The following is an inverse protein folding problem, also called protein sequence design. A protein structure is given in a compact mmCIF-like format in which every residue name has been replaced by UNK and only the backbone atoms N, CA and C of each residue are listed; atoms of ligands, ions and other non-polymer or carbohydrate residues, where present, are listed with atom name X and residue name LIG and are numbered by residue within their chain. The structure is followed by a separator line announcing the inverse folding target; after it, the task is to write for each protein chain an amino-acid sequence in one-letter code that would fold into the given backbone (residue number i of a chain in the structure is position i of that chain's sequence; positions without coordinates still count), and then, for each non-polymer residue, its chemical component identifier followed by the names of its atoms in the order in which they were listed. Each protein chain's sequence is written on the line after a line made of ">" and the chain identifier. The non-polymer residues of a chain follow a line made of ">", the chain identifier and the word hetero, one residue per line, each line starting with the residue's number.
data_IF_314770478571
#
_entry.id   IF_314770478571
#
_cell.length_a   1.000
_cell.length_b   1.000
_cell.length_c   1.000
_cell.angle_alpha   90.00
_cell.angle_beta   90.00
_cell.angle_gamma   90.00
#
_symmetry.space_group_name_H-M   'P 1'
#
loop_
_entity.id
_entity.type
_entity.pdbx_description
1 polymer ?
#
# COMPACT_ATOMS: atom_id res chain seq x y z
N UNK A 1 46.38 101.25 -4.71
CA UNK A 1 46.54 100.16 -5.20
C UNK A 1 45.72 98.71 -4.57
N UNK A 2 44.62 98.38 -5.49
CA UNK A 2 43.27 97.72 -4.54
C UNK A 2 43.66 96.53 -4.77
N UNK A 3 43.96 95.20 -3.61
CA UNK A 3 44.52 93.74 -3.99
C UNK A 3 42.73 93.57 -3.55
N UNK A 4 42.08 93.04 -5.16
CA UNK A 4 41.30 92.36 -5.22
C UNK A 4 40.55 91.13 -3.98
N UNK A 5 39.91 90.76 -2.97
CA UNK A 5 39.65 89.60 -2.67
C UNK A 5 38.85 89.26 -2.93
N UNK A 6 38.89 87.85 -3.87
CA UNK A 6 37.92 87.13 -4.80
C UNK A 6 38.38 85.77 -5.28
N UNK A 7 40.08 85.33 -5.09
CA UNK A 7 40.13 83.88 -5.06
C UNK A 7 40.55 82.79 -4.56
N UNK A 8 40.98 83.18 -3.16
CA UNK A 8 40.72 82.47 -2.29
C UNK A 8 39.36 82.35 -1.62
N UNK A 9 38.23 82.63 -1.95
CA UNK A 9 36.98 81.84 -1.77
C UNK A 9 36.56 80.83 -3.04
N UNK A 10 37.25 80.67 -4.07
CA UNK A 10 36.63 80.03 -5.00
C UNK A 10 37.11 78.64 -5.22
N UNK A 11 38.61 78.70 -4.72
CA UNK A 11 39.23 77.13 -4.52
C UNK A 11 38.47 76.09 -3.04
N UNK A 12 38.37 76.94 -2.21
CA UNK A 12 37.65 76.65 -1.28
C UNK A 12 36.15 75.80 -1.52
N UNK A 13 35.33 76.88 -2.06
CA UNK A 13 34.20 76.17 -2.91
C UNK A 13 33.96 75.10 -4.10
N UNK A 14 35.36 75.17 -4.59
CA UNK A 14 35.65 73.92 -5.64
C UNK A 14 36.01 72.99 -4.66
N UNK A 15 36.86 72.91 -3.70
CA UNK A 15 37.55 71.56 -2.91
C UNK A 15 36.34 71.06 -1.89
N UNK A 16 34.97 71.66 -1.49
CA UNK A 16 34.02 71.19 -1.02
C UNK A 16 33.00 70.61 -1.70
N UNK A 17 32.86 71.11 -3.31
CA UNK A 17 32.18 70.26 -4.20
C UNK A 17 32.69 69.33 -4.60
N UNK A 18 33.94 69.14 -4.95
CA UNK A 18 34.39 68.04 -5.04
C UNK A 18 34.40 66.54 -3.62
N UNK A 19 34.63 67.02 -2.45
CA UNK A 19 34.47 66.39 -1.48
C UNK A 19 33.08 65.94 -0.99
N UNK A 20 32.27 66.70 -1.46
CA UNK A 20 30.70 66.11 -1.59
C UNK A 20 30.66 64.79 -2.61
N UNK A 21 30.89 65.41 -4.07
CA UNK A 21 30.94 63.99 -4.99
C UNK A 21 31.55 63.14 -4.66
N UNK A 22 32.86 62.81 -4.30
CA UNK A 22 33.48 61.45 -3.49
C UNK A 22 32.79 61.12 -2.73
N UNK A 23 31.65 61.59 -1.35
CA UNK A 23 30.93 61.32 -0.39
C UNK A 23 29.99 60.85 -0.84
N UNK A 24 29.36 61.02 -1.66
CA UNK A 24 28.09 60.93 -2.70
C UNK A 24 28.21 59.40 -3.21
N UNK A 25 29.29 59.41 -4.31
CA UNK A 25 29.78 58.37 -5.05
C UNK A 25 30.28 56.73 -4.23
N UNK A 26 31.00 57.16 -2.95
CA UNK A 26 30.73 56.01 -1.47
C UNK A 26 29.57 55.68 -1.34
N UNK A 27 29.19 56.76 -0.77
CA UNK A 27 27.51 56.07 -0.52
C UNK A 27 26.54 55.35 -1.62
N UNK A 28 26.51 56.02 -2.63
CA UNK A 28 26.01 54.87 -3.73
C UNK A 28 26.46 53.63 -3.66
N UNK A 29 27.68 53.81 -3.61
CA UNK A 29 28.31 52.47 -3.79
C UNK A 29 27.93 51.40 -3.14
N UNK A 30 28.69 51.76 -1.24
CA UNK A 30 27.86 51.36 -0.17
C UNK A 30 26.18 50.82 -0.34
N UNK A 31 25.83 51.84 -0.76
CA UNK A 31 24.03 51.35 -0.58
C UNK A 31 23.84 49.95 -1.57
N UNK A 32 24.15 50.01 -2.90
CA UNK A 32 24.52 49.14 -3.85
C UNK A 32 25.11 47.90 -3.38
N UNK A 33 25.97 47.75 -2.49
CA UNK A 33 26.92 46.42 -2.16
C UNK A 33 25.43 45.85 -0.75
N UNK A 34 25.31 46.84 -0.12
CA UNK A 34 24.46 46.56 1.39
C UNK A 34 22.47 45.88 0.40
N UNK A 35 22.24 46.32 -0.44
CA UNK A 35 21.11 46.23 -1.28
C UNK A 35 21.57 44.67 -1.92
N UNK A 36 22.74 44.08 -2.68
CA UNK A 36 23.15 43.25 -2.75
C UNK A 36 23.07 42.11 -1.87
N UNK A 37 24.08 42.22 -0.66
CA UNK A 37 23.89 41.56 0.58
C UNK A 37 22.78 40.88 0.97
N UNK A 38 21.46 41.78 0.60
CA UNK A 38 20.49 41.48 1.06
C UNK A 38 19.54 40.52 0.36
N UNK A 39 19.87 40.69 -0.93
CA UNK A 39 19.26 39.84 -1.89
C UNK A 39 19.76 38.21 -1.26
N UNK A 40 20.88 38.23 -1.72
CA UNK A 40 22.07 37.22 -1.14
C UNK A 40 21.87 36.42 -0.37
N UNK A 41 21.72 37.34 0.64
CA UNK A 41 20.79 36.67 2.33
C UNK A 41 19.33 35.99 2.24
N UNK A 42 19.05 36.79 1.56
CA UNK A 42 17.39 36.05 1.05
C UNK A 42 17.65 34.88 0.32
N UNK A 43 18.00 34.75 -0.75
CA UNK A 43 18.06 33.98 -1.56
C UNK A 43 19.01 32.50 -0.74
N UNK A 44 19.68 32.63 0.05
CA UNK A 44 20.53 31.54 0.70
C UNK A 44 19.57 31.25 1.83
N UNK A 45 19.17 32.03 2.82
CA UNK A 45 17.98 31.22 3.38
C UNK A 45 16.90 30.65 3.04
N UNK A 46 16.17 31.19 1.60
CA UNK A 46 15.37 30.24 0.72
C UNK A 46 15.60 28.86 0.42
N UNK A 47 17.34 28.72 -0.23
CA UNK A 47 17.89 27.62 -0.45
C UNK A 47 18.21 26.81 0.60
N UNK A 48 18.59 27.30 1.91
CA UNK A 48 18.83 26.49 2.89
C UNK A 48 17.79 25.47 3.79
N UNK A 49 16.59 26.88 3.67
CA UNK A 49 14.94 26.35 3.76
C UNK A 49 14.77 24.83 3.01
N UNK A 50 14.87 25.39 1.83
CA UNK A 50 14.15 24.10 0.84
C UNK A 50 15.15 22.65 1.13
N UNK A 51 16.46 22.96 1.21
CA UNK A 51 17.20 21.89 1.16
C UNK A 51 16.96 21.21 2.58
N UNK A 52 16.98 22.08 3.84
CA UNK A 52 16.39 21.37 5.16
C UNK A 52 14.65 20.35 4.76
N UNK A 53 14.28 21.01 4.09
CA UNK A 53 12.89 19.99 3.53
C UNK A 53 13.18 18.82 3.20
N UNK A 54 13.88 19.22 2.16
CA UNK A 54 13.94 17.83 1.16
C UNK A 54 15.04 16.95 1.81
N UNK A 55 16.07 17.00 2.84
CA UNK A 55 16.87 16.11 3.61
C UNK A 55 16.00 15.90 4.52
N UNK A 56 15.23 16.46 5.01
CA UNK A 56 14.16 15.69 6.44
C UNK A 56 13.11 14.92 5.79
N UNK A 57 12.35 15.12 4.59
CA UNK A 57 11.72 14.39 3.72
C UNK A 57 12.51 13.13 2.97
N UNK A 58 13.43 13.07 2.69
CA UNK A 58 14.51 11.96 2.35
C UNK A 58 14.66 10.92 3.44
N UNK A 59 14.67 11.26 4.74
CA UNK A 59 15.08 10.49 5.97
C UNK A 59 14.13 9.59 6.27
N UNK A 60 12.45 10.57 6.28
CA UNK A 60 11.49 9.98 6.43
C UNK A 60 11.18 9.14 5.65
N UNK A 61 11.30 9.18 3.77
CA UNK A 61 11.23 8.07 3.43
C UNK A 61 11.92 6.95 4.01
N UNK A 62 13.23 7.01 3.72
CA UNK A 62 13.86 5.64 4.19
C UNK A 62 13.59 5.34 5.00
N UNK A 63 13.39 5.79 6.04
CA UNK A 63 12.50 5.32 7.55
C UNK A 63 11.44 4.57 7.25
N UNK A 64 10.61 4.93 6.55
CA UNK A 64 9.00 4.24 6.21
C UNK A 64 9.82 2.96 5.19
N UNK A 65 10.39 3.29 4.27
CA UNK A 65 11.40 2.02 3.67
C UNK A 65 11.49 1.23 3.97
N UNK A 66 12.86 1.36 5.62
CA UNK A 66 13.11 0.15 6.37
C UNK A 66 11.84 -0.48 7.18
N UNK A 67 10.85 0.22 7.70
CA UNK A 67 9.95 -0.02 7.92
C UNK A 67 8.98 -1.11 7.66
N UNK A 68 8.57 -0.44 5.89
CA UNK A 68 7.93 -1.89 5.06
C UNK A 68 8.85 -2.72 5.26
N UNK A 69 10.02 -2.80 5.18
CA UNK A 69 11.28 -4.27 4.79
C UNK A 69 10.60 -5.49 6.11
N UNK A 70 11.17 -4.15 7.19
CA UNK A 70 10.66 -4.80 8.29
C UNK A 70 9.61 -5.49 8.87
N UNK A 71 8.55 -4.92 8.86
CA UNK A 71 7.09 -5.54 8.37
C UNK A 71 7.12 -6.80 7.81
N UNK A 72 7.65 -6.67 6.52
CA UNK A 72 7.36 -8.01 5.43
C UNK A 72 8.31 -8.61 5.66
N UNK A 73 9.49 -8.47 6.82
CA UNK A 73 10.56 -9.63 6.85
C UNK A 73 9.45 -10.38 8.14
N UNK A 74 8.90 -9.74 9.26
CA UNK A 74 8.03 -10.06 10.45
C UNK A 74 6.82 -11.19 9.92
N UNK A 75 6.39 -10.26 8.62
CA UNK A 75 5.54 -11.48 7.61
C UNK A 75 5.30 -12.61 7.47
N UNK A 76 6.49 -12.99 6.42
CA UNK A 76 7.26 -13.66 5.95
C UNK A 76 7.40 -14.27 6.96
N UNK A 77 7.70 -14.88 8.41
CA UNK A 77 7.98 -15.23 9.29
C UNK A 77 7.20 -15.72 10.34
N UNK A 78 5.97 -15.36 9.90
CA UNK A 78 4.60 -16.00 10.39
C UNK A 78 4.70 -14.90 11.66
N UNK A 79 4.98 -13.92 11.83
CA UNK A 79 4.58 -13.06 13.34
C UNK A 79 3.54 -11.81 13.18
N UNK A 80 2.53 -12.41 12.55
CA UNK A 80 1.79 -11.45 12.57
C UNK A 80 0.75 -11.10 13.38
N UNK A 81 0.90 -11.20 14.94
CA UNK A 81 0.27 -10.48 16.11
C UNK A 81 1.09 -9.20 16.25
N UNK A 82 2.88 -9.43 16.25
CA UNK A 82 3.61 -8.79 16.31
C UNK A 82 3.56 -7.57 15.22
N UNK A 83 2.91 -7.27 13.97
CA UNK A 83 3.46 -6.35 13.01
C UNK A 83 2.42 -5.74 13.58
N UNK A 84 0.80 -6.74 13.88
CA UNK A 84 -0.84 -5.98 14.60
C UNK A 84 -0.76 -5.19 15.44
N UNK A 85 0.29 -5.64 16.45
CA UNK A 85 0.55 -4.46 17.91
C UNK A 85 1.12 -3.33 17.71
N UNK A 86 2.72 -3.36 16.53
CA UNK A 86 3.28 -2.32 16.44
C UNK A 86 2.56 -1.72 15.49
N UNK A 87 1.85 -1.64 14.37
CA UNK A 87 1.20 -1.22 13.46
C UNK A 87 0.01 -0.05 14.11
N UNK A 88 -0.95 -0.80 15.38
CA UNK A 88 -1.51 -0.44 16.30
C UNK A 88 -1.03 0.91 16.96
N UNK A 89 0.16 0.55 17.59
CA UNK A 89 0.81 1.82 18.36
C UNK A 89 1.30 2.79 17.29
N UNK A 90 1.63 2.58 16.39
CA UNK A 90 2.31 3.52 15.35
C UNK A 90 0.69 4.47 14.90
N UNK A 91 -0.26 4.39 14.63
CA UNK A 91 -1.71 4.62 14.21
C UNK A 91 -2.45 5.40 15.67
N UNK A 92 -1.83 4.22 16.35
CA UNK A 92 -2.46 5.75 17.72
C UNK A 92 -1.46 6.37 18.38
N UNK A 93 -0.69 6.78 17.62
CA UNK A 93 0.69 7.89 17.97
C UNK A 93 0.17 8.81 17.20
N UNK A 94 -0.18 9.00 15.80
CA UNK A 94 -0.44 10.06 15.02
C UNK A 94 -0.87 9.23 13.47
N UNK A 95 -2.15 8.96 13.38
CA UNK A 95 -2.55 7.88 12.36
C UNK A 95 -2.62 9.24 10.64
N UNK A 96 -2.55 10.01 10.68
CA UNK A 96 -2.38 11.28 9.62
C UNK A 96 -0.99 11.47 9.10
N UNK A 97 0.35 10.67 9.92
CA UNK A 97 1.87 11.43 9.66
C UNK A 97 2.29 10.19 9.37
N UNK A 98 3.29 10.19 8.10
CA UNK A 98 4.25 8.76 8.54
C UNK A 98 5.26 8.67 9.60
N UNK A 99 5.23 7.53 9.91
CA UNK A 99 5.00 6.36 8.90
C UNK A 99 3.72 5.37 9.08
N UNK A 100 2.53 6.11 9.50
CA UNK A 100 1.09 5.66 9.60
C UNK A 100 0.62 5.13 8.70
N UNK A 101 1.34 5.29 7.16
CA UNK A 101 0.91 4.76 6.07
C UNK A 101 1.70 3.51 5.73
N UNK A 102 2.31 2.95 6.12
CA UNK A 102 2.89 1.94 6.21
C UNK A 102 2.58 0.92 6.98
N UNK A 103 2.24 1.30 8.20
CA UNK A 103 1.00 0.63 9.60
C UNK A 103 0.44 0.34 8.93
N UNK A 104 -0.82 1.20 8.16
CA UNK A 104 -1.82 0.85 7.99
C UNK A 104 -1.98 -0.01 6.51
N UNK A 105 -1.05 -0.05 5.64
CA UNK A 105 -0.47 -0.98 4.16
C UNK A 105 -0.25 -2.17 5.36
N UNK A 106 0.52 -2.26 6.11
CA UNK A 106 1.32 -3.78 6.83
C UNK A 106 -0.08 -4.35 7.44
N UNK A 107 -1.15 -3.65 8.08
CA UNK A 107 -2.00 -4.14 8.72
C UNK A 107 -3.24 -4.72 7.34
N UNK A 108 -3.21 -3.94 6.07
CA UNK A 108 -3.90 -4.45 4.90
C UNK A 108 -3.34 -5.82 4.85
N UNK A 109 -2.02 -5.66 4.82
CA UNK A 109 -1.74 -6.78 4.38
C UNK A 109 -1.51 -8.34 5.19
N UNK A 110 -1.91 -8.00 6.29
CA UNK A 110 -1.50 -9.03 7.65
C UNK A 110 -3.11 -9.62 7.55
N UNK A 111 -4.06 -8.96 7.33
CA UNK A 111 -5.36 -9.52 7.38
C UNK A 111 -5.90 -10.06 5.77
N UNK A 112 -5.05 -9.88 5.06
CA UNK A 112 -5.04 -10.84 3.77
C UNK A 112 -4.56 -12.18 4.11
N UNK A 113 -3.45 -12.23 4.28
CA UNK A 113 -2.52 -13.43 4.81
C UNK A 113 -3.22 -14.90 4.83
N UNK A 114 -3.09 -15.66 3.88
CA UNK A 114 -3.90 -17.07 3.41
C UNK A 114 -3.43 -18.04 5.04
N UNK A 115 -2.26 -18.42 5.43
CA UNK A 115 -2.00 -18.45 6.74
C UNK A 115 -2.34 -18.13 7.97
N UNK A 116 -2.42 -16.43 7.72
CA UNK A 116 -2.78 -16.05 9.43
C UNK A 116 -4.69 -16.47 9.75
N UNK A 117 -4.53 -17.36 10.85
CA UNK A 117 -5.30 -17.65 11.26
C UNK A 117 -7.05 -16.68 11.27
N UNK A 118 -6.39 -15.40 11.92
CA UNK A 118 -7.52 -14.21 12.22
C UNK A 118 -7.28 -13.17 10.51
N UNK A 119 -7.23 -14.10 9.08
CA UNK A 119 -7.64 -13.32 8.49
C UNK A 119 -9.00 -12.73 7.97
N UNK A 120 -8.90 -11.19 7.61
CA UNK A 120 -10.53 -10.74 7.32
C UNK A 120 -10.32 -9.91 6.37
N UNK A 121 -11.13 -10.14 5.13
CA UNK A 121 -10.82 -9.33 3.86
C UNK A 121 -11.46 -7.72 4.33
N UNK A 122 -12.78 -7.50 5.09
CA UNK A 122 -13.36 -6.42 5.42
C UNK A 122 -12.31 -5.68 6.18
N UNK A 123 -11.40 -6.32 7.22
CA UNK A 123 -10.48 -5.61 8.02
C UNK A 123 -9.42 -5.22 7.49
N UNK A 124 -9.11 -5.93 6.33
CA UNK A 124 -7.88 -5.86 5.35
C UNK A 124 -8.32 -4.02 4.18
N UNK A 125 -9.63 -4.56 3.45
CA UNK A 125 -10.38 -3.33 2.85
C UNK A 125 -9.84 -2.51 3.79
N UNK A 126 -10.73 -2.11 4.79
CA UNK A 126 -10.35 -1.16 5.96
C UNK A 126 -9.29 -0.62 6.24
N UNK A 127 -8.37 -1.21 6.62
CA UNK A 127 -6.91 -0.60 6.40
C UNK A 127 -6.45 -0.33 5.25
N UNK A 128 -6.52 -0.38 4.15
CA UNK A 128 -6.46 0.37 2.69
C UNK A 128 -7.12 1.00 2.55
N UNK A 129 -8.21 1.25 2.64
CA UNK A 129 -9.21 2.22 2.32
C UNK A 129 -8.38 3.26 2.92
N UNK A 130 -8.18 3.33 4.56
CA UNK A 130 -7.81 4.40 5.07
C UNK A 130 -6.55 4.98 5.09
N UNK A 131 -5.14 4.33 4.21
CA UNK A 131 -4.39 4.36 3.72
C UNK A 131 -4.27 5.13 2.67
N UNK A 132 -5.22 5.42 1.66
CA UNK A 132 -5.53 5.36 0.54
C UNK A 132 -6.39 6.90 0.97
N UNK A 133 -7.26 7.16 1.94
CA UNK A 133 -7.74 8.45 2.51
C UNK A 133 -6.72 9.20 2.75
N UNK A 134 -6.00 8.67 3.60
CA UNK A 134 -5.09 9.62 4.87
C UNK A 134 -3.58 9.83 3.63
N UNK A 135 -3.30 9.12 2.99
CA UNK A 135 -2.43 9.19 2.54
C UNK A 135 -2.21 9.07 0.85
N UNK A 136 -3.07 9.88 -0.11
CA UNK A 136 -2.94 9.57 -1.63
C UNK A 136 -2.23 9.50 -2.31
N UNK A 137 -0.62 10.29 -1.63
CA UNK A 137 0.44 9.95 -2.43
C UNK A 137 1.69 8.93 -1.88
N UNK A 138 1.26 8.24 -1.10
CA UNK A 138 2.28 7.44 -0.48
C UNK A 138 1.93 6.38 -1.34
N UNK A 139 3.82 6.06 -1.77
CA UNK A 139 3.72 4.77 -2.98
C UNK A 139 3.14 3.44 -2.67
N UNK A 140 2.26 3.52 -1.51
CA UNK A 140 1.78 2.11 -0.97
C UNK A 140 0.13 2.06 -1.81
N UNK A 141 -0.38 3.64 -2.01
CA UNK A 141 -1.34 3.60 -2.35
C UNK A 141 -2.03 3.01 -3.61
N UNK A 142 -1.50 3.44 -4.10
CA UNK A 142 -1.56 2.22 -6.11
C UNK A 142 -2.16 0.78 -5.58
N UNK A 143 -0.88 0.04 -4.65
CA UNK A 143 -1.65 -1.22 -4.71
C UNK A 143 -2.57 -1.26 -3.96
N UNK A 144 -2.34 -0.29 -2.61
CA UNK A 144 -4.18 -0.78 -2.05
C UNK A 144 -5.42 -0.31 -2.56
N UNK A 145 -5.13 0.25 -3.59
CA UNK A 145 -6.31 0.47 -4.02
C UNK A 145 -6.57 -0.38 -5.36
N UNK A 146 -5.57 -1.35 -5.59
CA UNK A 146 -5.43 -2.28 -6.66
C UNK A 146 -6.11 -3.55 -5.46
N UNK A 147 -6.10 -3.66 -4.34
CA UNK A 147 -6.62 -4.46 -3.32
C UNK A 147 -7.66 -4.06 -2.92
N UNK A 148 -8.66 -2.88 -2.81
CA UNK A 148 -9.66 -2.43 -2.37
C UNK A 148 -10.58 -2.91 -3.55
N UNK A 149 -10.37 -2.49 -4.49
CA UNK A 149 -11.14 -2.39 -6.19
C UNK A 149 -11.23 -4.10 -6.17
N UNK A 150 -10.22 -5.14 -5.59
CA UNK A 150 -10.59 -6.54 -6.06
C UNK A 150 -11.36 -7.18 -4.67
N UNK A 151 -11.03 -6.32 -3.81
CA UNK A 151 -11.87 -6.70 -2.54
C UNK A 151 -13.46 -6.25 -2.88
N UNK A 152 -13.61 -5.02 -3.64
CA UNK A 152 -15.32 -5.10 -4.10
C UNK A 152 -15.90 -5.89 -5.19
N UNK A 153 -15.00 -6.21 -6.03
CA UNK A 153 -15.46 -7.29 -6.90
C UNK A 153 -15.66 -8.70 -6.36
N UNK A 154 -15.02 -9.05 -5.20
CA UNK A 154 -15.28 -10.30 -4.36
C UNK A 154 -16.79 -9.96 -3.79
N UNK A 155 -17.29 -8.56 -3.45
CA UNK A 155 -18.16 -8.62 -2.04
C UNK A 155 -19.43 -8.39 -3.30
N UNK A 156 -19.25 -7.80 -4.72
CA UNK A 156 -20.40 -7.73 -5.43
C UNK A 156 -20.45 -9.43 -6.21
N UNK A 157 -19.60 -9.97 -6.06
CA UNK A 157 -19.84 -11.11 -6.79
C UNK A 157 -20.87 -12.36 -5.71
N UNK A 158 -19.89 -12.61 -4.73
CA UNK A 158 -20.79 -13.03 -3.71
C UNK A 158 -21.96 -12.63 -3.03
N UNK A 159 -22.33 -11.10 -3.10
CA UNK A 159 -24.28 -11.17 -3.47
C UNK A 159 -24.78 -11.84 -4.49
N UNK A 160 -24.36 -11.58 -5.94
CA UNK A 160 -24.96 -11.97 -6.93
C UNK A 160 -25.15 -13.60 -6.99
N UNK A 161 -24.25 -14.45 -6.34
CA UNK A 161 -23.87 -15.79 -5.86
C UNK A 161 -25.35 -16.31 -5.08
N UNK A 162 -25.12 -15.33 -3.89
CA UNK A 162 -26.29 -15.79 -2.64
C UNK A 162 -27.77 -15.03 -3.68
N UNK A 163 -27.89 -14.32 -4.29
CA UNK A 163 -29.18 -14.00 -5.20
C UNK A 163 -29.83 -15.51 -5.93
N UNK A 164 -28.52 -15.55 -6.78
CA UNK A 164 -28.34 -16.49 -7.50
C UNK A 164 -29.27 -18.14 -6.77
N UNK A 165 -28.81 -18.35 -5.84
CA UNK A 165 -28.57 -19.31 -5.10
C UNK A 165 -30.06 -19.09 -4.18
N UNK A 166 -30.49 -18.07 -3.62
CA UNK A 166 -31.78 -18.33 -3.19
C UNK A 166 -33.11 -17.91 -4.50
N UNK A 167 -32.45 -17.74 -5.86
CA UNK A 167 -33.80 -18.06 -6.73
C UNK A 167 -33.70 -19.47 -7.17
N UNK A 168 -32.32 -20.11 -7.07
CA UNK A 168 -32.66 -21.67 -7.01
C UNK A 168 -33.47 -22.75 -6.10
N UNK A 169 -33.40 -22.18 -4.86
CA UNK A 169 -34.09 -22.81 -4.14
C UNK A 169 -35.30 -22.36 -4.16
N UNK A 170 -35.87 -21.14 -4.75
CA UNK A 170 -37.22 -21.01 -5.25
C UNK A 170 -37.65 -21.89 -6.32
N UNK A 171 -37.10 -21.70 -7.13
CA UNK A 171 -37.66 -22.59 -8.42
C UNK A 171 -37.54 -24.32 -7.96
N UNK A 172 -36.91 -24.77 -7.52
CA UNK A 172 -36.69 -26.28 -6.61
C UNK A 172 -38.15 -26.67 -5.74
N UNK A 173 -38.61 -25.64 -5.16
CA UNK A 173 -39.43 -25.43 -4.06
C UNK A 173 -41.09 -25.23 -4.69
N UNK A 174 -41.02 -24.87 -6.28
CA UNK A 174 -42.08 -24.41 -6.78
C UNK A 174 -42.36 -26.03 -7.61
N UNK A 175 -41.17 -26.52 -8.00
CA UNK A 175 -41.79 -28.16 -8.70
C UNK A 175 -42.05 -29.02 -7.69
N UNK A 176 -41.90 -29.20 -6.62
CA UNK A 176 -42.60 -29.94 -5.61
C UNK A 176 -43.65 -30.23 -5.75
N UNK A 177 -44.35 -31.58 -6.13
CA UNK A 177 -45.42 -31.84 -6.55
C UNK A 177 -46.84 -31.54 -5.37
N UNK A 178 -48.09 -30.24 -5.58
CA UNK A 178 -48.41 -30.74 -4.30
C UNK A 178 -49.02 -31.93 -3.81
N UNK A 179 -48.85 -32.15 -2.47
CA UNK A 179 -49.04 -33.74 -2.11
C UNK A 179 -50.61 -33.85 -2.81
N UNK A 180 -50.74 -34.71 -3.16
CA UNK A 180 -51.90 -35.66 -3.71
C UNK A 180 -53.17 -34.97 -2.05
N UNK A 181 -53.96 -34.19 -2.87
CA UNK A 181 -55.10 -33.82 -2.02
C UNK A 181 -56.56 -35.31 -1.89
N UNK A 182 -55.44 -36.13 -1.54
CA UNK A 182 -56.33 -37.18 -0.50
C UNK A 182 -57.37 -36.24 0.62
N UNK A 183 -58.48 -37.09 -0.46
CA UNK A 183 -59.93 -36.62 0.57
C UNK A 183 -59.60 -36.27 2.07
N UNK A 184 -59.86 -35.48 2.48
CA UNK A 184 -59.63 -34.99 4.30
C UNK A 184 -61.48 -35.36 3.93
N UNK A 185 -61.06 -37.12 3.99
CA UNK A 185 -62.44 -37.83 4.87
C UNK A 185 -62.23 -38.03 6.36
N UNK A 186 -63.00 -36.82 6.93
CA UNK A 186 -63.11 -36.84 8.90
C UNK A 186 -63.01 -38.46 8.89
N UNK A 187 -61.73 -38.25 10.10
CA UNK A 187 -61.15 -38.92 11.18
C UNK A 187 -60.99 -38.12 12.48
N UNK A 188 -62.24 -37.69 13.18
CA UNK A 188 -61.74 -37.15 14.70
C UNK A 188 -61.35 -37.49 15.33
N UNK A 189 -60.20 -38.33 15.99
CA UNK A 189 -59.96 -39.47 16.62
C UNK A 189 -58.40 -39.56 17.40
N UNK A 190 -58.00 -38.50 17.25
CA UNK A 190 -56.25 -38.45 17.78
C UNK A 190 -55.60 -37.21 18.50
N UNK A 191 -56.40 -36.59 19.37
CA UNK A 191 -55.53 -35.44 19.76
C UNK A 191 -54.61 -36.66 21.21
N UNK A 192 -53.75 -36.31 21.75
CA UNK A 192 -52.90 -36.16 22.85
C UNK A 192 -51.51 -37.09 22.81
N UNK A 193 -50.54 -36.52 23.89
CA UNK A 193 -49.05 -36.47 24.02
C UNK A 193 -48.39 -35.32 23.00
N UNK A 194 -47.72 -34.62 23.64
CA UNK A 194 -46.75 -34.31 25.06
C UNK A 194 -45.94 -35.00 25.06
N UNK A 195 -44.67 -33.74 25.04
CA UNK A 195 -43.38 -33.64 25.75
C UNK A 195 -42.63 -32.76 25.11
N UNK A 196 -41.87 -32.07 25.27
CA UNK A 196 -40.99 -31.44 26.56
C UNK A 196 -39.90 -32.15 26.95
N UNK A 197 -38.71 -31.35 26.29
CA UNK A 197 -37.61 -31.42 26.58
C UNK A 197 -36.35 -30.53 26.16
N UNK A 198 -35.34 -30.01 26.68
CA UNK A 198 -34.87 -29.62 27.69
C UNK A 198 -33.64 -28.77 27.55
N UNK A 199 -33.34 -27.63 27.64
CA UNK A 199 -31.96 -26.59 27.59
C UNK A 199 -31.02 -27.61 27.86
N UNK A 200 -29.54 -27.56 27.25
CA UNK A 200 -28.81 -28.12 28.11
C UNK A 200 -27.55 -26.72 27.72
N UNK A 201 -27.00 -26.03 28.29
CA UNK A 201 -26.19 -25.15 28.13
C UNK A 201 -24.87 -25.63 28.27
N UNK A 202 -23.32 -25.85 27.40
CA UNK A 202 -22.36 -26.21 28.11
C UNK A 202 -21.03 -25.16 28.17
N UNK A 203 -20.53 -24.23 28.58
CA UNK A 203 -18.83 -23.62 28.29
C UNK A 203 -18.90 -23.41 29.64
N UNK A 204 -18.04 -22.57 30.39
CA UNK A 204 -16.51 -23.26 29.41
C UNK A 204 -15.23 -23.82 30.45
N UNK A 205 -14.24 -24.29 30.01
CA UNK A 205 -12.91 -23.81 30.26
C UNK A 205 -11.77 -24.35 29.56
N UNK A 206 -10.59 -23.04 29.64
CA UNK A 206 -9.41 -23.25 29.00
C UNK A 206 -8.35 -24.01 29.28
N UNK A 207 -7.40 -24.46 28.05
CA UNK A 207 -6.02 -25.25 28.82
C UNK A 207 -5.13 -24.00 28.31
N UNK A 208 -4.20 -24.05 29.14
CA UNK A 208 -2.99 -22.85 29.11
C UNK A 208 -1.87 -24.09 29.13
N UNK A 209 -0.83 -23.80 27.58
CA UNK A 209 0.34 -24.52 28.25
C UNK A 209 1.51 -23.53 27.36
N UNK A 210 2.15 -22.60 27.72
CA UNK A 210 3.35 -21.92 27.66
C UNK A 210 4.62 -22.62 26.83
N UNK A 211 5.07 -22.36 26.27
CA UNK A 211 7.13 -22.72 26.11
C UNK A 211 7.28 -21.30 24.96
N UNK A 212 8.30 -20.79 26.23
CA UNK A 212 9.15 -20.39 26.14
C UNK A 212 10.28 -20.51 25.46
N UNK A 213 10.87 -20.42 24.36
CA UNK A 213 12.26 -20.60 23.65
C UNK A 213 12.73 -19.69 23.82
N UNK A 214 14.43 -19.72 24.58
CA UNK A 214 14.87 -18.72 24.97
C UNK A 214 15.86 -18.63 23.32
N UNK A 215 16.16 -17.39 22.57
CA UNK A 215 17.15 -16.66 21.93
C UNK A 215 18.50 -16.58 22.62
N UNK A 216 19.14 -17.45 22.80
CA UNK A 216 20.62 -17.06 22.82
C UNK A 216 21.34 -15.42 21.72
N UNK A 217 21.75 -14.71 22.60
CA UNK A 217 22.46 -13.41 22.12
C UNK A 217 23.72 -14.11 21.38
N UNK A 218 23.79 -13.42 20.21
CA UNK A 218 25.49 -13.40 19.86
C UNK A 218 25.83 -12.22 19.37
N UNK A 219 26.81 -11.97 19.61
CA UNK A 219 27.34 -10.82 19.87
C UNK A 219 28.19 -9.94 18.12
N UNK A 220 27.80 -8.78 18.23
CA UNK A 220 27.95 -8.43 16.43
C UNK A 220 29.31 -8.92 16.31
N UNK A 221 29.82 -9.07 15.02
CA UNK A 221 30.69 -8.50 14.16
C UNK A 221 30.55 -7.78 13.01
N UNK A 222 31.79 -6.73 12.89
CA UNK A 222 32.42 -5.61 12.44
C UNK A 222 31.63 -5.34 10.87
N UNK A 223 31.06 -4.63 10.45
CA UNK A 223 30.34 -3.68 9.20
C UNK A 223 30.93 -4.17 8.44
N UNK A 224 30.53 -4.86 7.34
CA UNK A 224 31.38 -5.25 5.61
C UNK A 224 30.90 -4.25 4.71
N UNK A 225 31.81 -3.63 4.00
CA UNK A 225 31.76 -2.80 3.14
C UNK A 225 30.48 -2.64 2.28
N UNK A 226 29.90 -1.81 2.16
CA UNK A 226 28.63 -1.44 2.05
C UNK A 226 28.39 -1.61 -0.17
N UNK A 227 28.59 -2.71 -0.13
CA UNK A 227 27.99 -2.96 -2.11
C UNK A 227 26.55 -3.09 -1.88
N UNK A 228 25.43 -2.30 -2.94
CA UNK A 228 24.07 -2.44 -2.31
C UNK A 228 23.69 -3.79 -2.81
N UNK A 229 23.12 -4.48 -1.46
CA UNK A 229 22.33 -5.91 -1.72
C UNK A 229 21.34 -5.91 -2.82
N UNK A 230 21.63 -7.11 -3.77
CA UNK A 230 20.70 -7.07 -5.16
C UNK A 230 19.32 -7.20 -4.78
N UNK A 231 19.19 -8.29 -3.60
CA UNK A 231 17.89 -7.93 -3.02
C UNK A 231 17.42 -6.84 -2.25
N UNK A 232 17.93 -5.77 -1.91
CA UNK A 232 17.29 -4.71 -1.60
C UNK A 232 16.94 -3.66 -2.79
N UNK A 233 17.54 -4.12 -3.88
CA UNK A 233 17.49 -3.34 -5.04
C UNK A 233 16.34 -4.14 -5.89
N UNK A 234 16.09 -5.21 -5.71
CA UNK A 234 14.69 -5.74 -6.51
C UNK A 234 13.25 -5.87 -5.40
N UNK A 235 13.39 -5.25 -4.40
CA UNK A 235 12.57 -4.92 -3.24
C UNK A 235 12.16 -3.51 -4.11
N UNK A 236 13.21 -2.98 -3.88
CA UNK A 236 13.21 -1.35 -4.35
C UNK A 236 12.23 -0.82 -5.93
N UNK A 237 12.96 -1.70 -6.49
CA UNK A 237 11.96 -1.66 -8.30
C UNK A 237 10.69 -2.09 -8.49
N UNK A 238 10.16 -3.21 -7.01
CA UNK A 238 9.08 -3.64 -6.57
C UNK A 238 7.78 -2.78 -7.04
N UNK A 239 7.95 -1.43 -5.81
CA UNK A 239 7.62 -0.66 -5.61
C UNK A 239 7.03 0.32 -6.51
N UNK A 240 7.68 0.72 -7.57
CA UNK A 240 7.48 1.73 -8.41
C UNK A 240 6.42 1.48 -9.28
N UNK A 241 5.41 0.79 -8.96
CA UNK A 241 4.34 0.22 -9.90
C UNK A 241 3.52 1.54 -10.41
N UNK A 242 4.49 2.34 -11.42
CA UNK A 242 3.69 3.72 -12.46
C UNK A 242 3.10 4.57 -12.03
N UNK A 243 3.94 5.24 -11.26
CA UNK A 243 4.11 7.07 -11.08
C UNK A 243 3.53 7.87 -11.32
N UNK A 244 3.25 7.38 -12.60
CA UNK A 244 2.66 8.28 -13.98
C UNK A 244 1.96 7.79 -14.37
N UNK A 245 0.84 6.74 -14.14
CA UNK A 245 0.03 5.56 -15.10
C UNK A 245 0.46 5.18 -16.26
N UNK A 246 1.42 5.73 -16.84
CA UNK A 246 2.15 4.58 -17.99
C UNK A 246 2.78 3.06 -17.64
N UNK A 247 1.93 2.81 -18.11
CA UNK A 247 1.87 1.15 -17.89
C UNK A 247 2.31 0.32 -19.16
N UNK A 248 2.02 1.59 -20.07
CA UNK A 248 2.61 0.93 -21.95
C UNK A 248 4.68 0.39 -21.04
N UNK A 249 4.96 1.75 -21.02
CA UNK A 249 6.58 2.06 -20.43
C UNK A 249 6.68 1.78 -19.18
N UNK A 250 6.02 1.04 -17.98
CA UNK A 250 6.22 0.04 -17.13
C UNK A 250 6.28 -1.05 -17.29
N UNK A 251 5.51 -1.91 -18.33
CA UNK A 251 5.86 -2.44 -18.91
C UNK A 251 7.30 -3.05 -19.63
N UNK A 252 7.68 -2.21 -20.34
CA UNK A 252 8.79 -1.94 -21.53
C UNK A 252 10.25 -2.68 -20.10
N UNK A 253 9.81 -1.69 -19.49
CA UNK A 253 11.35 -1.34 -18.15
C UNK A 253 11.60 -2.68 -17.84
N UNK A 254 10.35 -3.32 -17.50
CA UNK A 254 10.37 -4.62 -16.39
C UNK A 254 10.89 -5.50 -17.18
N UNK A 255 10.37 -6.08 -18.58
CA UNK A 255 10.85 -6.96 -19.55
C UNK A 255 12.14 -6.94 -19.84
N UNK A 256 12.43 -5.17 -19.72
CA UNK A 256 14.15 -4.95 -20.80
C UNK A 256 15.33 -5.53 -19.29
N UNK A 257 14.61 -5.28 -18.25
CA UNK A 257 15.66 -6.14 -16.51
C UNK A 257 15.13 -7.53 -16.84
N UNK A 258 14.04 -8.04 -16.89
CA UNK A 258 14.35 -9.71 -17.22
C UNK A 258 15.08 -9.99 -17.88
N UNK A 259 15.43 -9.65 -19.65
CA UNK A 259 16.47 -9.92 -20.08
C UNK A 259 17.50 -9.70 -19.91
N UNK A 260 18.14 -8.64 -19.05
CA UNK A 260 19.14 -8.52 -18.45
C UNK A 260 19.77 -8.95 -17.69
N UNK A 261 19.04 -9.21 -16.70
CA UNK A 261 18.62 -10.08 -15.30
C UNK A 261 19.35 -12.07 -15.16
N UNK A 262 18.57 -12.19 -16.21
CA UNK A 262 18.94 -13.38 -16.28
C UNK A 262 17.77 -14.11 -15.55
N UNK A 263 18.18 -15.60 -14.71
CA UNK A 263 17.58 -15.88 -13.94
C UNK A 263 18.17 -15.67 -12.13
N UNK A 264 18.69 -14.15 -12.07
CA UNK A 264 19.15 -14.02 -10.92
C UNK A 264 18.32 -12.47 -10.47
N UNK A 265 18.20 -12.04 -9.12
CA UNK A 265 17.66 -10.54 -8.84
C UNK A 265 18.58 -9.10 -10.19
N UNK A 266 17.81 -8.53 -10.25
CA UNK A 266 16.13 -8.18 -10.05
C UNK A 266 15.05 -8.54 -10.65
N UNK A 267 15.44 -9.88 -11.43
CA UNK A 267 14.24 -10.14 -12.42
C UNK A 267 12.95 -10.65 -11.63
N UNK A 268 13.35 -10.81 -10.40
CA UNK A 268 12.20 -11.13 -9.11
C UNK A 268 11.01 -10.07 -9.17
N UNK A 269 11.98 -9.22 -9.00
CA UNK A 269 11.54 -7.66 -8.69
C UNK A 269 10.69 -7.15 -10.16
N UNK A 270 11.46 -7.72 -11.43
CA UNK A 270 10.71 -7.31 -12.46
C UNK A 270 9.21 -8.42 -12.75
N UNK A 271 10.08 -9.44 -12.28
CA UNK A 271 8.19 -10.54 -12.22
C UNK A 271 6.76 -9.89 -11.65
N UNK A 272 7.17 -9.57 -10.35
CA UNK A 272 6.53 -9.04 -9.27
C UNK A 272 5.44 -7.68 -10.12
N UNK A 273 6.57 -6.93 -10.53
CA UNK A 273 5.84 -5.79 -11.00
C UNK A 273 5.16 -5.64 -12.18
N UNK A 274 5.73 -7.29 -13.02
CA UNK A 274 4.70 -7.27 -14.23
C UNK A 274 3.26 -7.51 -13.71
N UNK A 275 3.33 -8.67 -13.00
CA UNK A 275 1.99 -9.16 -12.29
C UNK A 275 1.43 -8.06 -11.35
N UNK A 276 1.74 -6.94 -10.43
CA UNK A 276 0.81 -6.01 -10.09
C UNK A 276 0.48 -5.07 -11.33
N UNK A 277 1.04 -4.90 -12.13
CA UNK A 277 0.84 -4.04 -13.71
C UNK A 277 -0.17 -4.60 -14.37
N UNK A 278 -0.13 -6.13 -14.80
CA UNK A 278 -1.43 -6.71 -15.42
C UNK A 278 -2.75 -6.84 -13.83
N UNK A 279 -3.10 -6.74 -12.93
CA UNK A 279 -3.85 -6.34 -12.22
C UNK A 279 -4.47 -4.97 -11.61
N UNK A 280 -3.77 -4.06 -12.04
CA UNK A 280 -3.70 -2.72 -11.71
C UNK A 280 -5.11 -2.63 -12.49
N UNK A 281 -6.57 -2.00 -11.72
CA UNK A 281 -7.62 -1.61 -12.02
C UNK A 281 -7.56 -0.60 -13.29
N UNK A 282 -7.03 0.61 -12.95
CA UNK A 282 -6.27 1.75 -14.13
C UNK A 282 -5.62 1.10 -15.55
N UNK A 283 -5.24 -0.30 -15.58
CA UNK A 283 -4.57 -0.17 -16.64
C UNK A 283 -5.18 -0.99 -17.71
N UNK A 284 -5.76 -0.13 -18.70
CA UNK A 284 -6.64 -0.53 -19.74
C UNK A 284 -6.04 -1.87 -19.97
N UNK A 285 -5.06 -2.23 -19.77
CA UNK A 285 -4.60 -3.82 -21.05
C UNK A 285 -4.16 -4.37 -19.67
N UNK A 286 -5.28 -4.47 -18.51
CA UNK A 286 -5.32 -5.11 -17.75
C UNK A 286 -5.59 -6.93 -18.06
N UNK A 287 -4.70 -7.79 -17.10
CA UNK A 287 -5.65 -9.47 -17.59
C UNK A 287 -4.56 -10.16 -16.67
N UNK A 288 -5.48 -10.19 -15.96
CA UNK A 288 -5.69 -11.41 -14.18
C UNK A 288 -4.63 -12.65 -14.59
N UNK A 289 -4.90 -12.78 -16.13
CA UNK A 289 -4.15 -14.27 -16.28
C UNK A 289 -2.90 -14.07 -16.49
N UNK A 290 -2.48 -13.07 -17.21
CA UNK A 290 -0.75 -12.55 -17.27
C UNK A 290 -0.79 -12.44 -16.07
N UNK A 291 -1.28 -11.63 -15.62
CA UNK A 291 -0.79 -11.09 -13.54
C UNK A 291 -0.56 -12.77 -12.95
N UNK A 292 -1.25 -13.62 -12.97
CA UNK A 292 -1.13 -14.92 -12.25
C UNK A 292 0.32 -15.60 -12.49
N UNK A 293 0.56 -15.24 -13.76
CA UNK A 293 1.26 -16.08 -15.08
C UNK A 293 3.07 -15.49 -14.15
N UNK A 294 2.78 -14.22 -13.93
CA UNK A 294 4.10 -14.22 -13.76
C UNK A 294 4.11 -13.94 -12.23
N UNK A 295 3.28 -13.78 -10.92
CA UNK A 295 3.41 -14.56 -10.21
C UNK A 295 3.17 -15.89 -9.78
N UNK A 296 3.11 -16.62 -10.65
CA UNK A 296 3.39 -18.18 -10.79
C UNK A 296 5.23 -18.49 -11.24
N UNK A 297 5.39 -17.62 -12.28
CA UNK A 297 6.81 -17.41 -12.63
C UNK A 297 7.63 -17.01 -11.46
N UNK A 298 7.23 -16.28 -10.51
CA UNK A 298 8.01 -15.61 -9.60
C UNK A 298 8.53 -16.68 -8.41
N UNK A 299 7.37 -17.39 -7.96
CA UNK A 299 7.11 -17.95 -6.75
C UNK A 299 8.12 -19.74 -7.07
N UNK A 300 8.07 -19.74 -8.22
CA UNK A 300 8.22 -21.08 -9.26
C UNK A 300 10.30 -20.75 -8.99
N UNK A 301 10.42 -19.90 -9.81
CA UNK A 301 11.82 -19.17 -10.34
C UNK A 301 12.50 -18.85 -8.95
N UNK A 302 11.98 -18.23 -7.79
CA UNK A 302 12.62 -17.07 -6.62
C UNK A 302 11.58 -18.00 -5.20
N UNK A 303 11.59 -18.93 -5.17
CA UNK A 303 11.35 -19.27 -3.60
C UNK A 303 11.40 -18.42 -2.94
N UNK A 304 12.42 -18.21 -2.39
CA UNK A 304 13.34 -17.49 -1.20
C UNK A 304 13.10 -16.09 -1.55
N UNK A 305 12.74 -15.57 -2.55
CA UNK A 305 12.32 -14.09 -2.67
C UNK A 305 11.83 -13.52 -1.65
N UNK A 306 11.64 -12.63 -0.89
CA UNK A 306 10.52 -12.14 0.05
C UNK A 306 9.06 -11.79 -1.22
N UNK A 307 9.34 -11.12 -2.34
CA UNK A 307 8.47 -11.28 -3.13
C UNK A 307 7.58 -12.48 -3.20
N UNK A 308 8.33 -13.42 -3.69
CA UNK A 308 7.06 -14.58 -3.89
C UNK A 308 6.09 -14.51 -2.53
N UNK A 309 6.38 -14.45 -1.68
CA UNK A 309 5.47 -14.46 -0.65
C UNK A 309 4.45 -13.91 -0.25
N UNK A 310 4.52 -12.25 -1.04
CA UNK A 310 3.90 -11.14 -0.99
C UNK A 310 2.88 -11.71 -2.88
N UNK A 311 3.56 -12.39 -3.61
CA UNK A 311 3.04 -13.22 -4.88
C UNK A 311 2.09 -14.08 -4.60
N UNK A 312 2.23 -14.77 -3.75
CA UNK A 312 0.80 -15.80 -2.81
C UNK A 312 -0.24 -15.01 -2.15
N UNK A 313 -0.03 -14.26 -1.94
CA UNK A 313 -1.10 -13.50 -1.18
C UNK A 313 -2.05 -13.29 -2.81
N UNK A 314 -1.74 -12.74 -3.68
CA UNK A 314 -1.91 -12.40 -5.07
C UNK A 314 -2.48 -13.50 -5.81
N UNK A 315 -1.78 -14.95 -5.62
CA UNK A 315 -2.57 -15.97 -5.99
C UNK A 315 -3.46 -16.44 -5.50
N UNK A 316 -3.44 -16.51 -3.80
CA UNK A 316 -4.95 -16.79 -3.30
C UNK A 316 -6.02 -16.01 -3.41
N UNK A 317 -5.95 -14.19 -4.15
CA UNK A 317 -7.21 -13.66 -4.18
C UNK A 317 -7.46 -13.81 -5.31
N UNK A 318 -6.14 -14.16 -6.46
CA UNK A 318 -7.07 -14.74 -7.71
C UNK A 318 -7.93 -16.12 -7.40
N UNK A 319 -7.48 -17.05 -6.58
CA UNK A 319 -8.14 -18.30 -6.98
C UNK A 319 -9.48 -18.13 -6.36
N UNK A 320 -9.38 -17.35 -5.30
CA UNK A 320 -11.08 -16.94 -5.15
C UNK A 320 -12.18 -16.50 -6.01
N UNK A 321 -11.65 -15.27 -6.97
CA UNK A 321 -12.19 -15.04 -8.27
C UNK A 321 -12.59 -16.03 -9.37
N UNK A 322 -11.43 -16.99 -9.29
CA UNK A 322 -11.57 -18.21 -9.98
C UNK A 322 -12.91 -18.67 -9.76
N UNK A 323 -13.01 -19.47 -8.19
CA UNK A 323 -13.93 -20.36 -7.49
C UNK A 323 -15.50 -19.99 -7.93
N UNK A 324 -15.20 -18.32 -7.73
CA UNK A 324 -16.84 -17.56 -7.90
C UNK A 324 -17.25 -17.41 -9.49
N UNK A 325 -16.39 -17.72 -9.76
CA UNK A 325 -16.66 -17.65 -11.27
C UNK A 325 -17.27 -19.21 -11.85
N UNK A 326 -17.02 -20.24 -10.84
CA UNK A 326 -17.33 -21.50 -11.27
C UNK A 326 -18.31 -21.47 -10.84
N UNK A 327 -18.33 -21.36 -9.71
CA UNK A 327 -20.07 -21.24 -8.88
C UNK A 327 -20.79 -20.29 -9.63
N UNK A 328 -20.85 -19.55 -10.39
CA UNK A 328 -21.70 -18.14 -11.23
C UNK A 328 -22.11 -19.97 -12.09
N UNK A 329 -21.16 -19.84 -12.60
CA UNK A 329 -21.73 -21.20 -14.08
C UNK A 329 -22.41 -21.99 -13.66
N UNK A 330 -21.93 -23.12 -12.34
CA UNK A 330 -22.59 -23.95 -11.97
C UNK A 330 -24.36 -23.89 -11.83
N UNK A 331 -24.04 -22.70 -10.93
CA UNK A 331 -25.69 -21.70 -10.63
C UNK A 331 -26.69 -22.03 -11.90
N UNK A 332 -25.87 -21.21 -13.15
CA UNK A 332 -26.63 -20.89 -14.37
C UNK A 332 -26.90 -22.36 -15.02
N UNK A 333 -26.06 -23.21 -14.72
CA UNK A 333 -26.25 -24.84 -15.45
C UNK A 333 -27.45 -25.34 -14.23
N UNK A 334 -27.55 -25.07 -13.72
CA UNK A 334 -28.72 -25.77 -12.24
C UNK A 334 -29.87 -25.47 -12.63
N UNK A 335 -30.19 -23.94 -12.77
CA UNK A 335 -31.19 -23.33 -13.12
C UNK A 335 -31.73 -23.47 -14.76
N UNK A 336 -30.66 -23.88 -15.67
CA UNK A 336 -31.17 -24.34 -17.17
C UNK A 336 -32.16 -25.86 -17.28
N UNK A 337 -31.68 -26.37 -15.88
CA UNK A 337 -32.05 -28.10 -15.43
C UNK A 337 -33.49 -28.06 -15.21
N UNK A 338 -33.69 -26.81 -14.20
CA UNK A 338 -34.86 -26.68 -13.28
C UNK A 338 -35.94 -26.13 -14.22
N UNK A 339 -35.39 -25.44 -15.39
CA UNK A 339 -36.85 -24.99 -16.48
C UNK A 339 -36.82 -25.50 -17.80
N UNK A 340 -36.21 -26.87 -17.86
CA UNK A 340 -36.67 -27.87 -18.94
C UNK A 340 -38.00 -28.56 -18.09
#
# INVERSE_FOLDING_TARGET
>A
MGRKPGRRRQHVLHFFAIICVIVGLNLVACAKLQSGLGTINTQMRSTFSTLNTQVRNTIETMNAQKLVAEYRGDLTSGFFETVIEQSKLIIKKDETKTPADVALYALGEVYVQYDFAGKDYGLSKYYFAKLIKNFPDSSLASEAKTFVSLFDTVAVKDREISILKAELVALSLAQKPEPPREAEMINPAASVAVNEAKQEAVNPEPLVVSQVAKQEAVSPASPPLITPNPEQESVKLAHQVSDNLDFSEAVKKNLLIMEQAGKNPPRDGALYNLGLIYAHIDNPAKDYKKSQNYFRELTRDFPDSPLAKEAQIWLGLFQIFEKMQQIDLEIEQQKKQLTR
#
